data_IF_549854092701
#
_entry.id   IF_549854092701
#
_cell.length_a   1.000
_cell.length_b   1.000
_cell.length_c   1.000
_cell.angle_alpha   90.00
_cell.angle_beta   90.00
_cell.angle_gamma   90.00
#
_symmetry.space_group_name_H-M   'P 1'
#
loop_
_entity.id
_entity.type
_entity.pdbx_description
1 polymer ?
#
# COMPACT_ATOMS: atom_id res chain seq x y z
N UNK A 1 -5.96 11.37 -22.62
CA UNK A 1 -5.46 12.34 -23.11
C UNK A 1 -4.43 12.57 -22.75
N UNK A 2 -3.13 12.46 -22.04
CA UNK A 2 -2.08 13.24 -21.89
C UNK A 2 -1.36 12.27 -22.27
N UNK A 3 -1.31 11.12 -22.59
CA UNK A 3 -0.26 10.12 -23.25
C UNK A 3 0.71 9.68 -22.55
N UNK A 4 0.49 10.44 -20.93
CA UNK A 4 1.93 10.52 -19.91
C UNK A 4 2.45 8.87 -19.81
N UNK A 5 3.47 8.27 -19.86
CA UNK A 5 3.50 6.91 -19.29
C UNK A 5 3.47 6.84 -17.89
N UNK A 6 2.89 5.94 -17.35
CA UNK A 6 2.66 6.02 -15.95
C UNK A 6 3.28 4.60 -15.69
N UNK A 7 3.85 3.94 -13.97
CA UNK A 7 4.63 3.40 -13.44
C UNK A 7 3.96 3.15 -12.16
N UNK A 8 2.61 2.22 -11.79
CA UNK A 8 2.07 2.51 -10.71
C UNK A 8 2.98 2.20 -9.67
N UNK A 9 2.72 2.60 -8.15
CA UNK A 9 3.88 2.61 -7.45
C UNK A 9 3.30 1.34 -6.32
N UNK A 10 3.98 0.44 -6.06
CA UNK A 10 3.33 -0.92 -4.78
C UNK A 10 4.67 -0.51 -3.80
N UNK A 11 4.70 -0.30 -3.00
CA UNK A 11 5.17 -0.53 -1.65
C UNK A 11 4.00 -0.44 -0.29
N UNK A 12 2.64 -0.60 -0.44
CA UNK A 12 1.79 -0.47 0.49
C UNK A 12 1.37 -1.27 1.10
N UNK A 13 1.44 -2.49 -0.12
CA UNK A 13 0.89 -3.89 0.95
C UNK A 13 0.48 -4.57 -0.05
N UNK A 14 0.47 -6.26 -0.11
CA UNK A 14 -0.52 -7.13 -0.94
C UNK A 14 -1.59 -7.02 -1.14
N UNK A 15 -2.80 -6.15 -0.95
CA UNK A 15 -3.77 -5.79 -1.53
C UNK A 15 -3.34 -4.43 -2.54
N UNK A 16 -2.51 -3.76 -2.67
CA UNK A 16 -2.53 -2.34 -3.48
C UNK A 16 -2.08 -3.61 -5.08
N UNK A 17 -0.93 -4.20 -4.79
CA UNK A 17 -0.31 -4.53 -6.10
C UNK A 17 -1.46 -5.41 -7.03
N UNK A 18 -2.55 -5.87 -6.51
CA UNK A 18 -3.33 -6.32 -7.09
C UNK A 18 -4.62 -5.18 -7.73
N UNK A 19 -4.49 -4.47 -7.13
CA UNK A 19 -5.27 -3.05 -7.52
C UNK A 19 -4.86 -2.64 -8.80
N UNK A 20 -3.93 -2.10 -8.25
CA UNK A 20 -2.40 -1.96 -9.47
C UNK A 20 -2.40 -2.70 -10.45
N UNK A 21 -2.35 -4.07 -10.43
CA UNK A 21 -2.52 -4.81 -11.97
C UNK A 21 -3.68 -4.43 -12.50
N UNK A 22 -4.43 -4.72 -11.89
CA UNK A 22 -6.50 -3.99 -12.95
C UNK A 22 -6.03 -2.88 -13.46
N UNK A 23 -5.45 -2.12 -12.75
CA UNK A 23 -5.40 -0.75 -13.78
C UNK A 23 -4.13 -1.02 -14.73
N UNK A 24 -3.41 -1.35 -14.35
CA UNK A 24 -1.82 -1.68 -15.61
C UNK A 24 -2.39 -2.37 -16.76
N UNK A 25 -3.07 -3.55 -16.40
CA UNK A 25 -3.82 -4.08 -17.56
C UNK A 25 -5.24 -3.22 -18.68
N UNK A 26 -5.64 -1.95 -17.50
CA UNK A 26 -6.87 -1.50 -18.29
C UNK A 26 -6.30 -0.57 -19.16
N UNK A 27 -5.20 0.15 -18.75
CA UNK A 27 -4.98 1.86 -19.33
C UNK A 27 -3.28 1.03 -20.53
N UNK A 28 -3.73 2.15 -21.39
CA UNK A 28 -2.77 1.62 -22.68
C UNK A 28 -1.22 2.66 -22.42
N UNK A 29 -1.34 4.14 -21.11
CA UNK A 29 -0.32 3.98 -21.29
C UNK A 29 0.66 3.74 -20.17
N UNK A 30 0.85 2.24 -19.68
CA UNK A 30 1.43 1.76 -18.54
C UNK A 30 2.85 1.65 -18.96
N UNK A 31 3.58 1.95 -18.68
CA UNK A 31 4.40 1.56 -18.94
C UNK A 31 5.23 0.45 -18.34
N UNK A 32 5.37 -0.02 -16.96
CA UNK A 32 5.30 -0.68 -16.30
C UNK A 32 4.82 -0.76 -14.65
N UNK A 33 4.93 -1.92 -14.10
CA UNK A 33 4.07 -2.06 -12.47
C UNK A 33 5.32 -2.33 -12.47
N UNK A 34 5.24 -1.31 -10.75
CA UNK A 34 6.51 -1.52 -9.74
C UNK A 34 5.72 -2.52 -8.82
N UNK A 35 7.23 -3.49 -8.51
CA UNK A 35 6.56 -4.34 -7.18
C UNK A 35 8.16 -4.19 -6.49
N UNK A 36 8.25 -4.76 -5.20
CA UNK A 36 9.12 -5.58 -3.92
C UNK A 36 9.41 -6.78 -4.41
N UNK A 37 10.73 -7.21 -4.79
CA UNK A 37 10.20 -8.76 -4.62
C UNK A 37 10.87 -9.29 -3.29
N UNK A 38 11.00 -8.52 -2.04
CA UNK A 38 10.82 -8.86 -0.57
C UNK A 38 10.61 -9.19 -0.15
N UNK A 39 8.57 -8.11 -0.88
CA UNK A 39 7.47 -8.39 -0.13
C UNK A 39 6.55 -9.60 -0.86
N UNK A 40 6.75 -10.03 -1.68
CA UNK A 40 5.50 -10.59 -2.89
C UNK A 40 6.46 -12.32 -2.87
N UNK A 41 7.68 -12.40 -2.37
CA UNK A 41 8.37 -13.69 -2.06
C UNK A 41 8.56 -13.89 -0.26
N UNK A 42 8.55 -12.46 0.13
CA UNK A 42 9.02 -12.94 1.80
C UNK A 42 7.42 -12.75 2.72
N UNK A 43 6.72 -12.30 2.62
CA UNK A 43 5.64 -11.93 3.56
C UNK A 43 3.87 -11.88 2.84
N UNK A 44 3.57 -11.38 1.72
CA UNK A 44 2.66 -11.24 0.80
C UNK A 44 1.41 -12.75 1.74
N UNK A 45 2.11 -13.46 1.07
CA UNK A 45 1.81 -15.01 0.85
C UNK A 45 0.83 -15.01 2.76
N UNK A 46 1.48 -14.87 3.78
CA UNK A 46 1.19 -14.43 5.08
C UNK A 46 -0.16 -14.25 5.67
N UNK A 47 -0.58 -13.08 4.25
CA UNK A 47 -1.48 -12.07 4.56
C UNK A 47 -2.89 -12.08 3.32
N UNK A 48 -2.55 -12.91 2.52
CA UNK A 48 -3.12 -12.87 1.30
C UNK A 48 -3.25 -14.15 0.75
N UNK A 49 -4.26 -14.39 -0.10
CA UNK A 49 -4.70 -15.69 -0.97
C UNK A 49 -5.69 -15.12 -2.14
N UNK A 50 -5.14 -15.84 -3.23
CA UNK A 50 -3.74 -16.10 -3.50
C UNK A 50 -3.01 -15.35 -3.53
N UNK A 51 -1.54 -15.71 -3.44
CA UNK A 51 -0.77 -14.89 -3.78
C UNK A 51 -0.53 -14.47 -5.48
N UNK A 52 0.46 -12.92 -5.67
CA UNK A 52 0.65 -12.53 -6.73
C UNK A 52 1.70 -13.40 -7.65
N UNK A 53 1.13 -13.66 -9.23
CA UNK A 53 2.27 -14.69 -9.98
C UNK A 53 2.95 -13.83 -10.60
N UNK A 54 4.79 -14.50 -10.58
CA UNK A 54 5.29 -13.49 -11.60
C UNK A 54 6.05 -14.45 -12.21
N UNK A 55 5.93 -14.52 -13.52
CA UNK A 55 6.71 -15.37 -14.41
C UNK A 55 7.24 -14.41 -15.39
N UNK A 56 8.69 -14.66 -15.77
CA UNK A 56 9.84 -14.60 -16.59
C UNK A 56 9.56 -12.81 -16.69
N UNK A 57 9.64 -12.07 -15.43
CA UNK A 57 9.41 -10.73 -15.39
C UNK A 57 8.22 -10.05 -15.82
N UNK A 58 6.72 -10.98 -16.12
CA UNK A 58 5.67 -10.49 -16.37
C UNK A 58 4.51 -10.90 -15.12
N UNK A 59 3.95 -9.86 -14.40
CA UNK A 59 3.04 -10.21 -13.63
C UNK A 59 1.96 -10.16 -14.64
N UNK A 60 1.55 -11.67 -14.04
CA UNK A 60 0.26 -12.22 -14.09
C UNK A 60 -1.11 -11.62 -13.99
N UNK A 61 -2.46 -11.74 -14.88
CA UNK A 61 -3.19 -11.24 -14.45
C UNK A 61 -3.97 -12.22 -13.58
N UNK A 62 -4.18 -11.48 -12.09
CA UNK A 62 -5.26 -11.50 -11.25
C UNK A 62 -6.59 -12.28 -11.73
N UNK A 63 -6.81 -14.00 -11.34
CA UNK A 63 -8.19 -14.82 -11.36
C UNK A 63 -8.91 -14.27 -10.37
N UNK A 64 -10.13 -14.63 -10.87
CA UNK A 64 -11.34 -15.05 -9.68
C UNK A 64 -11.90 -13.32 -9.31
N UNK A 65 -12.99 -13.76 -8.68
CA UNK A 65 -13.53 -12.45 -8.35
C UNK A 65 -12.73 -11.40 -7.70
N UNK A 66 -13.70 -9.97 -7.77
CA UNK A 66 -13.03 -8.57 -7.29
C UNK A 66 -11.83 -8.94 -7.61
N UNK A 67 -10.45 -8.60 -6.60
CA UNK A 67 -9.64 -8.27 -6.73
C UNK A 67 -9.21 -9.27 -7.41
N UNK A 68 -9.42 -10.25 -7.69
CA UNK A 68 -8.76 -11.82 -7.52
C UNK A 68 -8.09 -12.01 -6.40
N UNK A 69 -7.49 -11.74 -5.38
CA UNK A 69 -7.16 -12.12 -3.43
C UNK A 69 -8.14 -11.52 -2.79
N UNK A 70 -8.02 -12.30 -1.72
CA UNK A 70 -8.38 -12.08 -0.46
C UNK A 70 -7.39 -12.09 0.90
N UNK A 71 -7.74 -11.17 1.94
CA UNK A 71 -7.20 -11.22 3.27
C UNK A 71 -7.65 -12.74 3.90
N UNK A 72 -6.40 -13.14 4.19
CA UNK A 72 -6.37 -14.86 5.22
C UNK A 72 -7.39 -14.68 6.54
N UNK A 73 -8.09 -15.43 6.61
CA UNK A 73 -8.94 -15.48 7.71
C UNK A 73 -8.26 -14.91 8.94
N UNK A 74 -6.90 -15.53 9.14
CA UNK A 74 -6.34 -15.60 10.42
C UNK A 74 -5.81 -14.14 10.88
N UNK A 75 -5.71 -13.37 10.04
CA UNK A 75 -4.77 -11.66 9.51
C UNK A 75 -5.24 -11.07 10.52
N UNK A 76 -6.89 -10.76 11.05
CA UNK A 76 -7.34 -10.02 12.08
C UNK A 76 -7.13 -10.29 13.22
N UNK A 77 -6.75 -11.69 13.51
CA UNK A 77 -6.39 -12.50 15.23
C UNK A 77 -4.93 -11.97 15.24
N UNK A 78 -4.10 -11.53 14.49
CA UNK A 78 -2.30 -12.11 14.64
C UNK A 78 -2.01 -10.61 15.76
N UNK A 79 -1.00 -11.33 16.71
CA UNK A 79 -0.61 -10.12 17.80
C UNK A 79 0.50 -9.17 16.82
N UNK A 80 0.39 -9.27 15.69
CA UNK A 80 1.87 -8.47 15.28
C UNK A 80 1.00 -7.69 14.01
N UNK A 81 -0.59 -7.29 13.93
CA UNK A 81 -1.35 -6.21 13.18
C UNK A 81 -1.49 -5.48 14.35
N UNK A 82 -2.16 -3.97 13.42
CA UNK A 82 -2.68 -3.10 14.82
C UNK A 82 -3.53 -2.73 13.86
N UNK A 83 -4.71 -2.52 14.06
CA UNK A 83 -6.24 -2.65 13.56
C UNK A 83 -6.77 -0.98 14.30
N UNK A 84 -6.60 -0.05 13.07
CA UNK A 84 -7.10 1.52 13.58
C UNK A 84 -8.65 1.49 12.70
N UNK A 85 -9.32 2.25 13.28
CA UNK A 85 -10.79 2.61 12.47
C UNK A 85 -10.81 3.40 12.80
N UNK A 86 -10.96 4.67 11.51
CA UNK A 86 -11.31 6.08 12.05
C UNK A 86 -12.80 6.50 11.55
N UNK A 87 -12.94 7.00 12.89
CA UNK A 87 -15.02 6.65 13.11
C UNK A 87 -15.03 8.24 12.83
N UNK A 88 -14.33 9.03 12.69
CA UNK A 88 -14.94 10.47 12.59
C UNK A 88 -13.96 10.88 11.08
N UNK A 89 -15.03 11.71 10.14
CA UNK A 89 -14.60 11.85 9.14
C UNK A 89 -13.51 13.42 8.87
N UNK A 90 -12.20 13.32 9.16
CA UNK A 90 -11.52 14.14 9.55
C UNK A 90 -11.97 15.12 8.19
N UNK A 91 -12.20 16.66 8.17
CA UNK A 91 -12.36 17.56 7.19
C UNK A 91 -11.09 18.00 6.95
N UNK A 92 -10.59 17.55 5.63
CA UNK A 92 -9.41 17.95 5.18
C UNK A 92 -9.43 19.47 4.88
N UNK A 93 -8.87 20.09 5.62
CA UNK A 93 -8.90 21.71 5.13
C UNK A 93 -7.14 21.27 4.16
N UNK A 94 -7.77 22.61 3.52
CA UNK A 94 -6.71 22.28 2.61
C UNK A 94 -5.16 23.69 3.01
N UNK A 95 -4.29 22.53 4.03
CA UNK A 95 -3.18 23.60 4.21
C UNK A 95 -2.81 24.31 3.00
N UNK A 96 -2.29 25.96 3.19
CA UNK A 96 -1.92 26.87 2.41
C UNK A 96 -0.23 26.37 2.76
N UNK A 97 0.11 26.02 1.14
CA UNK A 97 1.54 25.37 0.99
C UNK A 97 2.26 26.34 1.50
N UNK A 98 2.40 27.70 2.08
CA UNK A 98 3.41 28.26 2.62
C UNK A 98 3.00 28.48 3.93
N UNK A 99 2.37 27.84 5.09
CA UNK A 99 2.61 27.63 6.58
C UNK A 99 3.60 27.20 7.09
N UNK A 100 4.50 27.77 7.63
CA UNK A 100 5.77 27.11 8.62
C UNK A 100 5.57 26.72 9.48
N UNK A 101 3.78 26.73 9.75
CA UNK A 101 3.35 26.56 11.39
C UNK A 101 3.10 24.84 11.65
N UNK A 102 2.55 24.98 9.80
CA UNK A 102 2.50 22.83 9.70
C UNK A 102 2.95 22.20 9.67
N UNK A 103 3.72 21.21 10.74
CA UNK A 103 4.34 20.28 10.40
C UNK A 103 3.78 19.25 9.32
N UNK A 104 4.54 18.90 8.20
CA UNK A 104 3.51 18.21 7.35
C UNK A 104 4.26 16.62 7.66
N UNK A 105 2.95 15.95 8.20
CA UNK A 105 3.28 14.77 8.70
C UNK A 105 3.48 13.95 7.63
N UNK A 106 5.07 13.60 7.90
CA UNK A 106 5.84 12.89 7.13
C UNK A 106 5.05 11.22 7.61
N UNK A 107 4.34 10.68 6.26
CA UNK A 107 3.89 9.38 6.40
C UNK A 107 4.69 8.30 6.48
N UNK A 108 6.31 8.43 6.59
CA UNK A 108 7.36 7.99 6.38
C UNK A 108 8.31 7.81 7.30
N UNK A 109 7.58 9.31 8.67
CA UNK A 109 8.67 9.16 10.04
C UNK A 109 8.32 8.05 10.86
N UNK A 110 9.21 6.63 11.06
CA UNK A 110 8.59 6.09 12.17
C UNK A 110 8.63 7.12 13.75
N UNK A 111 7.27 6.62 14.44
CA UNK A 111 6.80 7.06 15.69
C UNK A 111 8.41 7.27 16.48
N UNK A 112 9.40 7.97 16.80
CA UNK A 112 10.00 8.03 17.84
C UNK A 112 9.22 7.81 19.18
N UNK A 113 9.37 6.88 19.87
CA UNK A 113 8.53 6.98 20.74
C UNK A 113 9.20 8.07 21.79
N UNK A 114 8.28 8.89 22.60
CA UNK A 114 8.59 9.99 23.41
C UNK A 114 9.40 9.29 24.08
N UNK A 115 10.59 9.87 24.17
CA UNK A 115 11.95 9.54 25.17
C UNK A 115 11.17 10.13 26.98
N UNK A 116 11.15 9.25 27.30
CA UNK A 116 10.82 9.28 28.58
C UNK A 116 11.80 10.34 29.66
N UNK A 117 11.30 11.56 29.59
CA UNK A 117 12.38 12.62 29.99
C UNK A 117 12.31 12.37 31.79
N UNK A 118 13.25 11.26 32.26
CA UNK A 118 13.33 11.00 33.54
C UNK A 118 14.06 12.16 33.93
N UNK A 119 13.38 13.09 34.68
CA UNK A 119 13.91 13.54 35.87
C UNK A 119 14.63 12.73 37.04
N UNK A 120 15.73 13.03 36.90
CA UNK A 120 16.80 12.52 38.04
C UNK A 120 17.80 13.64 37.93
#
# INVERSE_FOLDING_TARGET
TYQTPIAPHDWTGPVNVFACAHISMNVPNVMIQETNRAYYRGWYDKFIEPNIVIKDGYLMAPEGPGLGTRLKDDVFNRSDIHVETTTEARVWEPVGFNDPSQKVANFFSPRVPEGNNGEG
#
